data_IF_871336993153
#
_entry.id   IF_871336993153
#
_cell.length_a   1.000
_cell.length_b   1.000
_cell.length_c   1.000
_cell.angle_alpha   90.00
_cell.angle_beta   90.00
_cell.angle_gamma   90.00
#
_symmetry.space_group_name_H-M   'P 1'
#
loop_
_entity.id
_entity.type
_entity.pdbx_description
1 polymer ?
#
# COMPACT_ATOMS: atom_id res chain seq x y z
N UNK A 1 3.23 4.86 17.37
CA UNK A 1 2.73 6.14 15.95
C UNK A 1 1.98 5.40 15.06
N UNK A 2 1.15 6.04 14.12
CA UNK A 2 -0.06 5.62 13.14
C UNK A 2 0.94 5.73 11.76
N UNK A 3 1.16 4.88 11.09
CA UNK A 3 2.48 5.07 9.92
C UNK A 3 1.19 5.13 8.70
N UNK A 4 -0.10 5.37 8.66
CA UNK A 4 -0.96 5.19 7.71
C UNK A 4 -1.95 6.03 8.09
N UNK A 5 -2.34 6.99 6.88
CA UNK A 5 -3.35 7.80 6.46
C UNK A 5 -4.54 7.13 6.12
N UNK A 6 -4.85 7.00 6.62
CA UNK A 6 -6.80 6.19 6.70
C UNK A 6 -7.62 6.61 5.93
N UNK A 7 -8.02 6.56 4.63
CA UNK A 7 -9.31 7.22 3.95
C UNK A 7 -10.64 6.90 4.73
N UNK A 8 -11.30 7.94 4.57
CA UNK A 8 -12.92 7.77 4.65
C UNK A 8 -13.55 7.44 3.87
N UNK A 9 -15.26 6.96 4.07
CA UNK A 9 -16.03 6.62 2.93
C UNK A 9 -16.26 8.05 2.09
N UNK A 10 -16.43 8.90 2.53
CA UNK A 10 -16.43 10.33 2.16
C UNK A 10 -15.45 10.89 1.01
N UNK A 11 -14.63 9.99 1.31
CA UNK A 11 -13.42 10.68 0.15
C UNK A 11 -13.18 9.43 -0.87
N UNK A 12 -13.46 7.76 -0.54
CA UNK A 12 -13.75 6.96 -1.30
C UNK A 12 -14.94 7.26 -2.94
N UNK A 13 -16.14 8.15 -1.63
CA UNK A 13 -17.10 8.23 -2.45
C UNK A 13 -17.11 9.55 -3.66
N UNK A 14 -16.34 10.56 -3.26
CA UNK A 14 -15.57 11.46 -3.57
C UNK A 14 -14.75 11.17 -4.95
N UNK A 15 -14.38 9.92 -5.32
CA UNK A 15 -13.79 9.87 -6.06
C UNK A 15 -13.94 9.24 -7.38
N UNK A 16 -15.16 8.06 -7.02
CA UNK A 16 -16.47 7.66 -7.35
C UNK A 16 -17.15 8.37 -8.09
N UNK A 17 -16.75 8.13 -9.45
CA UNK A 17 -17.83 8.52 -10.83
C UNK A 17 -19.23 7.63 -11.04
N UNK A 18 -20.26 8.04 -10.24
CA UNK A 18 -21.97 7.72 -9.93
C UNK A 18 -22.26 7.55 -11.53
N UNK A 19 -23.07 6.83 -11.99
CA UNK A 19 -23.70 6.95 -13.21
C UNK A 19 -25.17 5.49 -12.97
N UNK A 20 -25.79 6.34 -12.99
CA UNK A 20 -27.46 5.63 -13.38
C UNK A 20 -27.28 4.28 -14.24
N UNK A 21 -28.01 3.16 -13.43
CA UNK A 21 -27.64 1.92 -13.89
C UNK A 21 -26.60 1.25 -13.86
N UNK A 22 -25.90 1.40 -13.15
CA UNK A 22 -24.64 1.07 -12.69
C UNK A 22 -23.99 1.10 -11.20
N UNK A 23 -23.53 0.00 -10.76
CA UNK A 23 -23.16 0.28 -9.59
C UNK A 23 -20.85 0.18 -9.44
N UNK A 24 -20.40 1.04 -8.93
CA UNK A 24 -19.18 1.16 -8.98
C UNK A 24 -18.57 0.48 -7.63
N UNK A 25 -17.28 -0.13 -8.23
CA UNK A 25 -16.78 -0.65 -6.40
C UNK A 25 -16.90 0.19 -5.72
N UNK A 26 -16.60 1.49 -5.35
CA UNK A 26 -16.30 2.60 -4.70
C UNK A 26 -17.66 2.68 -4.17
N UNK A 27 -18.51 2.45 -4.51
CA UNK A 27 -19.88 2.23 -3.73
C UNK A 27 -20.02 1.30 -2.96
N UNK A 28 -19.38 0.10 -3.11
CA UNK A 28 -19.54 -1.37 -2.29
C UNK A 28 -18.20 -1.22 -1.40
N UNK A 29 -17.00 -0.95 -1.62
CA UNK A 29 -15.81 -1.23 -0.35
C UNK A 29 -16.23 -0.57 0.74
N UNK A 30 -15.60 -1.83 1.80
CA UNK A 30 -15.56 -1.27 3.24
C UNK A 30 -14.50 -0.15 3.38
N UNK A 31 -14.32 0.74 4.47
CA UNK A 31 -13.48 2.19 4.88
C UNK A 31 -13.73 1.30 6.56
N UNK A 32 -12.47 1.90 7.35
CA UNK A 32 -12.61 1.97 8.50
C UNK A 32 -13.98 3.24 8.91
N UNK A 33 -14.08 3.44 10.09
CA UNK A 33 -15.01 4.22 10.43
C UNK A 33 -14.35 5.52 10.94
N UNK A 34 -13.15 5.67 11.04
CA UNK A 34 -12.53 6.87 11.16
C UNK A 34 -10.95 6.09 11.10
N UNK A 35 -10.05 7.60 11.32
CA UNK A 35 -8.58 7.20 12.08
C UNK A 35 -8.17 6.47 12.93
N UNK A 36 -9.00 6.49 13.70
CA UNK A 36 -9.02 6.31 15.28
C UNK A 36 -9.59 4.80 15.51
N UNK A 37 -10.30 4.40 14.80
CA UNK A 37 -10.16 2.43 14.45
C UNK A 37 -9.13 2.05 13.90
N UNK A 38 -8.04 2.81 13.57
CA UNK A 38 -7.13 2.13 13.39
C UNK A 38 -6.21 1.54 14.40
N UNK A 39 -5.75 0.29 14.93
CA UNK A 39 -5.81 -0.59 13.84
C UNK A 39 -7.13 -1.93 14.02
N UNK A 40 -7.58 -1.56 15.51
CA UNK A 40 -8.70 -2.29 16.02
C UNK A 40 -9.82 -2.63 14.79
N UNK A 41 -9.96 -1.47 14.00
CA UNK A 41 -11.39 -1.58 13.49
C UNK A 41 -11.24 -2.30 11.85
N UNK A 42 -9.98 -3.19 12.13
CA UNK A 42 -10.32 -4.54 11.18
C UNK A 42 -10.50 -5.73 11.48
N UNK A 43 -10.35 -5.99 12.85
CA UNK A 43 -11.68 -7.18 13.22
C UNK A 43 -13.11 -7.08 13.16
N UNK A 44 -13.30 -5.50 12.97
CA UNK A 44 -14.80 -5.64 12.83
C UNK A 44 -15.30 -5.79 11.59
N UNK A 45 -14.08 -5.22 10.71
CA UNK A 45 -14.51 -5.40 8.95
C UNK A 45 -14.58 -6.71 8.08
N UNK A 46 -15.76 -7.12 7.82
CA UNK A 46 -16.44 -8.23 7.03
C UNK A 46 -15.23 -8.71 5.89
N UNK A 47 -14.73 -7.67 5.00
CA UNK A 47 -13.89 -7.67 4.32
C UNK A 47 -12.43 -8.32 4.55
N UNK A 48 -12.47 -8.91 3.51
CA UNK A 48 -11.28 -9.88 3.33
C UNK A 48 -9.70 -9.64 3.11
N UNK A 49 -10.06 -8.62 1.86
CA UNK A 49 -9.11 -7.81 1.50
C UNK A 49 -8.45 -6.59 1.64
N UNK A 50 -7.41 -5.54 2.48
CA UNK A 50 -7.49 -4.70 2.52
C UNK A 50 -6.39 -3.97 1.51
N UNK A 51 -6.80 -3.22 0.94
CA UNK A 51 -6.35 -1.97 -0.45
C UNK A 51 -5.47 -0.87 0.30
N UNK A 52 -4.15 -0.93 0.12
CA UNK A 52 -3.59 0.00 0.06
C UNK A 52 -2.26 0.65 -0.58
N UNK A 53 -2.09 1.92 -0.36
CA UNK A 53 -1.00 2.79 -0.87
C UNK A 53 0.50 2.52 -0.41
N UNK A 54 1.61 2.58 -1.03
CA UNK A 54 3.07 2.56 -0.78
C UNK A 54 3.04 3.80 -1.41
N UNK A 55 2.80 5.15 -1.37
CA UNK A 55 3.60 6.47 -2.17
C UNK A 55 4.86 6.77 -2.28
N UNK A 56 6.08 5.98 -2.46
CA UNK A 56 7.62 6.18 -2.41
C UNK A 56 8.20 5.58 -3.89
N UNK A 57 9.29 6.10 -3.81
CA UNK A 57 10.45 5.58 -5.63
C UNK A 57 11.74 5.46 -4.82
N UNK A 58 12.41 5.84 -3.56
CA UNK A 58 13.72 5.82 -2.76
C UNK A 58 14.15 4.72 -2.75
N UNK A 59 13.67 3.60 -3.08
CA UNK A 59 14.51 2.23 -3.45
C UNK A 59 14.63 2.11 -4.41
N UNK A 60 13.57 2.19 -5.76
CA UNK A 60 14.09 2.69 -7.02
C UNK A 60 15.16 3.70 -7.52
N UNK A 61 15.00 4.46 -6.90
CA UNK A 61 15.96 5.29 -7.34
C UNK A 61 17.54 5.07 -6.55
N UNK A 62 17.48 4.77 -5.61
CA UNK A 62 18.95 4.05 -4.52
C UNK A 62 19.42 2.73 -5.82
N UNK A 63 18.66 2.18 -6.36
CA UNK A 63 19.17 1.28 -7.31
C UNK A 63 19.31 1.65 -8.83
N UNK A 64 19.66 3.11 -9.09
CA UNK A 64 19.76 3.78 -9.71
C UNK A 64 18.46 3.63 -11.35
N UNK A 65 17.43 3.07 -10.19
CA UNK A 65 16.40 3.12 -11.66
C UNK A 65 15.61 4.55 -11.88
N UNK A 66 14.55 4.53 -12.38
CA UNK A 66 13.87 5.57 -12.94
C UNK A 66 12.66 5.97 -11.97
N UNK A 67 12.66 7.17 -11.82
CA UNK A 67 11.76 7.43 -10.12
C UNK A 67 10.30 7.61 -11.05
N UNK A 68 9.80 7.62 -10.33
CA UNK A 68 7.84 7.83 -10.53
C UNK A 68 6.40 6.92 -10.47
N UNK A 69 7.33 5.51 -9.17
CA UNK A 69 6.66 4.43 -8.30
C UNK A 69 5.33 4.85 -7.44
N UNK A 70 6.05 6.64 -7.24
CA UNK A 70 5.39 7.08 -5.27
C UNK A 70 4.00 7.33 -6.29
N UNK A 71 4.01 7.61 -7.51
CA UNK A 71 2.25 8.11 -8.45
C UNK A 71 1.05 7.37 -8.32
N UNK A 72 1.52 5.95 -8.43
CA UNK A 72 1.09 5.10 -8.97
C UNK A 72 -0.23 4.51 -7.97
N UNK A 73 0.06 5.11 -6.73
CA UNK A 73 -1.32 4.64 -5.68
C UNK A 73 -2.57 5.25 -6.23
N UNK A 74 -2.80 6.81 -5.82
CA UNK A 74 -3.79 7.70 -6.86
C UNK A 74 -4.60 7.41 -7.77
N UNK A 75 -3.63 7.19 -8.99
CA UNK A 75 -4.32 6.59 -10.06
C UNK A 75 -4.94 5.07 -9.89
N UNK A 76 -4.26 3.99 -9.59
CA UNK A 76 -4.69 3.04 -9.38
C UNK A 76 -6.02 2.74 -8.66
N UNK A 77 -6.01 3.37 -7.52
CA UNK A 77 -7.06 3.70 -6.77
C UNK A 77 -8.66 3.94 -7.48
N UNK A 78 -8.18 5.34 -7.94
CA UNK A 78 -9.30 6.32 -9.01
C UNK A 78 -10.18 5.06 -9.78
N UNK A 79 -8.91 4.18 -10.62
CA UNK A 79 -9.90 3.10 -11.90
C UNK A 79 -10.42 2.09 -10.92
N UNK A 80 -10.01 1.26 -9.83
CA UNK A 80 -10.45 0.43 -8.74
C UNK A 80 -11.73 0.75 -8.32
N UNK A 81 -12.30 2.17 -7.73
CA UNK A 81 -13.49 2.29 -7.42
C UNK A 81 -14.37 2.56 -8.43
N UNK A 82 -13.91 3.38 -9.77
CA UNK A 82 -14.37 3.19 -10.97
C UNK A 82 -14.84 2.16 -11.79
N UNK A 83 -14.41 0.87 -11.77
CA UNK A 83 -14.59 -0.13 -12.21
C UNK A 83 -16.39 -0.73 -11.89
N UNK A 84 -16.75 -1.28 -12.98
CA UNK A 84 -17.95 -1.74 -12.37
C UNK A 84 -18.29 -2.89 -11.30
N UNK A 85 -19.14 -3.01 -10.32
CA UNK A 85 -19.14 -4.17 -9.74
C UNK A 85 -19.96 -5.27 -10.55
N UNK A 86 -19.60 -6.08 -9.88
CA UNK A 86 -20.34 -7.35 -10.62
C UNK A 86 -19.63 -9.11 -9.69
N UNK A 87 -20.48 -10.10 -10.35
CA UNK A 87 -20.58 -11.10 -9.40
C UNK A 87 -19.18 -11.88 -9.28
N UNK A 88 -17.69 -11.42 -9.62
CA UNK A 88 -16.49 -12.01 -9.67
C UNK A 88 -15.78 -10.98 -9.04
N UNK A 89 -16.46 -9.47 -8.48
CA UNK A 89 -15.35 -8.60 -7.94
C UNK A 89 -16.73 -7.65 -7.63
N UNK A 90 -17.48 -7.75 -6.27
CA UNK A 90 -18.31 -6.93 -5.79
C UNK A 90 -18.15 -5.96 -5.19
N UNK A 91 -16.71 -5.69 -4.28
CA UNK A 91 -16.25 -4.76 -3.94
C UNK A 91 -16.98 -4.87 -2.21
N UNK A 92 -17.87 -5.56 -1.69
CA UNK A 92 -17.78 -5.84 -0.56
C UNK A 92 -16.78 -6.56 0.19
N UNK A 93 -16.11 -7.52 -0.58
CA UNK A 93 -14.44 -7.88 0.44
C UNK A 93 -13.16 -7.18 0.53
N UNK A 94 -13.61 -5.94 -0.28
CA UNK A 94 -12.42 -4.77 0.13
C UNK A 94 -12.49 -3.58 0.61
N UNK A 95 -11.44 -3.54 1.96
CA UNK A 95 -11.36 -2.41 2.44
C UNK A 95 -10.44 -1.38 2.01
N UNK A 96 -10.71 -0.29 1.49
CA UNK A 96 -9.62 0.84 1.38
C UNK A 96 -9.24 1.02 2.85
N UNK A 97 -7.72 0.77 2.82
CA UNK A 97 -7.39 1.60 4.03
C UNK A 97 -7.16 3.13 4.13
N UNK A 98 -6.27 3.13 2.55
CA UNK A 98 -5.57 4.58 2.77
C UNK A 98 -4.15 4.36 2.01
N UNK A 99 -3.34 4.98 2.43
CA UNK A 99 -1.67 4.73 1.93
C UNK A 99 -0.87 4.87 3.29
N UNK A 100 0.51 4.31 3.38
CA UNK A 100 1.95 4.53 4.10
C UNK A 100 2.31 5.99 3.94
N UNK A 101 2.23 6.35 5.07
CA UNK A 101 2.77 8.09 5.04
C UNK A 101 4.11 7.77 4.76
N UNK A 102 4.86 8.32 3.74
CA UNK A 102 6.21 8.20 3.18
C UNK A 102 6.31 9.55 2.76
N UNK A 103 5.78 11.08 3.09
CA UNK A 103 5.88 12.25 2.40
C UNK A 103 7.49 12.80 3.23
N UNK A 104 7.66 12.63 4.44
CA UNK A 104 8.72 12.85 4.48
C UNK A 104 10.18 12.21 4.44
N UNK A 105 10.37 11.32 4.37
CA UNK A 105 11.27 10.66 3.55
C UNK A 105 11.01 10.58 2.33
N UNK A 106 10.11 10.53 1.21
CA UNK A 106 10.03 11.55 0.43
C UNK A 106 11.07 12.74 -0.03
N UNK A 107 10.95 13.75 1.26
CA UNK A 107 11.30 15.21 1.00
C UNK A 107 12.53 15.00 1.70
N UNK A 108 13.11 13.92 2.36
CA UNK A 108 14.65 13.74 2.60
C UNK A 108 15.60 13.33 1.89
N UNK A 109 14.81 12.08 1.04
CA UNK A 109 15.21 11.94 -0.38
C UNK A 109 15.35 13.09 -1.65
N UNK A 110 14.27 13.62 -1.90
CA UNK A 110 13.83 14.78 -2.85
C UNK A 110 15.75 15.53 -3.46
N UNK A 111 16.71 15.96 -2.18
CA UNK A 111 17.42 16.48 -1.69
C UNK A 111 19.21 16.06 -2.22
N UNK A 112 18.28 14.40 -2.33
CA UNK A 112 19.64 13.31 -2.62
C UNK A 112 20.07 13.76 -4.03
N UNK A 113 21.37 13.37 -4.57
CA UNK A 113 22.18 13.63 -5.67
C UNK A 113 22.16 11.80 -5.81
N UNK A 114 21.44 11.35 -6.36
CA UNK A 114 21.77 9.42 -6.47
C UNK A 114 23.26 9.32 -7.98
N UNK A 115 23.54 10.12 -7.90
CA UNK A 115 24.99 10.22 -8.59
C UNK A 115 26.03 9.83 -8.03
N UNK A 116 26.24 10.19 -6.43
CA UNK A 116 26.82 10.48 -5.55
C UNK A 116 26.86 9.35 -4.61
N UNK A 117 27.80 8.37 -4.15
CA UNK A 117 27.65 7.37 -3.93
C UNK A 117 27.52 7.48 -2.14
N UNK A 118 28.28 8.71 -1.44
CA UNK A 118 27.64 8.62 -0.26
C UNK A 118 26.01 8.76 0.02
N UNK A 119 25.44 9.96 -1.17
CA UNK A 119 23.58 10.04 -1.36
C UNK A 119 23.03 8.81 -1.46
N UNK A 120 23.68 7.71 -2.09
CA UNK A 120 23.09 7.02 -2.60
C UNK A 120 23.23 5.92 -0.70
N UNK A 121 23.82 6.16 -0.25
CA UNK A 121 24.24 5.08 0.94
C UNK A 121 22.99 6.07 1.93
N UNK A 122 22.90 7.08 1.82
CA UNK A 122 21.84 8.04 2.70
C UNK A 122 20.56 7.12 2.24
N UNK A 123 20.32 7.10 0.88
CA UNK A 123 18.84 6.89 0.39
C UNK A 123 18.39 5.08 0.43
N UNK A 124 19.50 4.21 0.71
CA UNK A 124 19.18 3.29 1.02
C UNK A 124 18.99 2.86 3.03
N UNK A 125 19.54 3.84 3.67
CA UNK A 125 19.49 4.05 4.99
C UNK A 125 17.80 4.51 4.85
N UNK A 126 17.21 5.27 4.10
CA UNK A 126 15.94 6.05 3.87
C UNK A 126 15.07 4.70 3.71
N UNK A 127 15.56 3.50 2.72
CA UNK A 127 14.92 2.50 2.34
C UNK A 127 14.47 1.71 3.58
N UNK A 128 15.49 1.69 4.78
CA UNK A 128 15.59 0.73 5.58
C UNK A 128 14.30 1.25 6.86
N UNK A 129 14.30 2.69 6.79
CA UNK A 129 12.63 3.94 7.50
C UNK A 129 11.56 3.35 6.41
N UNK A 130 11.42 2.90 5.42
CA UNK A 130 10.46 3.13 4.60
C UNK A 130 9.88 1.20 4.87
N UNK A 131 10.84 0.52 5.07
CA UNK A 131 10.60 -1.23 5.36
C UNK A 131 9.96 -1.13 6.65
N UNK A 132 10.84 -0.45 7.93
CA UNK A 132 10.20 -0.28 8.83
C UNK A 132 8.45 -0.21 9.13
N UNK A 133 8.20 0.92 8.55
CA UNK A 133 7.02 1.17 8.37
C UNK A 133 6.18 0.74 7.44
N UNK A 134 6.48 0.00 6.81
CA UNK A 134 5.57 -1.07 5.25
C UNK A 134 5.45 -2.53 6.51
N UNK A 135 6.34 -3.25 7.39
CA UNK A 135 6.55 -4.03 7.94
C UNK A 135 5.08 -3.66 9.11
N UNK A 136 5.39 -2.93 9.86
CA UNK A 136 4.45 -2.56 11.10
C UNK A 136 2.86 -2.61 10.49
N UNK A 137 2.80 -1.86 9.38
CA UNK A 137 1.15 -2.10 9.02
C UNK A 137 1.04 -3.15 8.53
N UNK A 138 1.41 -4.03 7.66
CA UNK A 138 1.18 -5.68 7.01
C UNK A 138 1.03 -6.39 8.07
N UNK A 139 2.04 -6.08 9.05
CA UNK A 139 1.91 -7.02 10.38
C UNK A 139 0.71 -6.96 10.75
N UNK A 140 -0.06 -6.03 11.29
CA UNK A 140 -1.30 -5.58 11.62
C UNK A 140 -2.32 -6.01 10.98
N UNK A 141 -2.30 -5.92 9.42
CA UNK A 141 -3.45 -6.46 8.73
C UNK A 141 -3.12 -8.14 8.09
N UNK A 142 -2.34 -8.78 8.16
CA UNK A 142 -2.14 -10.06 8.71
C UNK A 142 -2.35 -10.72 9.66
N UNK A 143 -1.96 -10.41 10.51
CA UNK A 143 -2.28 -10.55 12.33
C UNK A 143 -4.00 -10.49 12.45
N UNK A 144 -4.76 -9.46 11.83
CA UNK A 144 -6.35 -9.14 11.88
C UNK A 144 -6.78 -10.11 11.06
N UNK A 145 -6.30 -11.54 10.43
CA UNK A 145 -6.52 -12.74 9.25
C UNK A 145 -6.97 -12.00 8.05
N UNK A 146 -6.50 -10.82 7.44
CA UNK A 146 -6.74 -9.85 6.53
C UNK A 146 -5.47 -10.21 5.22
N UNK A 147 -6.13 -10.11 4.16
CA UNK A 147 -4.78 -10.18 2.93
C UNK A 147 -4.73 -8.74 2.51
N UNK A 148 -3.67 -8.16 2.47
CA UNK A 148 -2.97 -7.31 2.12
C UNK A 148 -3.13 -6.73 0.34
N UNK A 149 -3.44 -5.92 -0.11
CA UNK A 149 -3.32 -5.83 -1.33
C UNK A 149 -2.73 -4.06 -1.44
N UNK A 150 -1.42 -4.41 -2.05
CA UNK A 150 -0.60 -2.94 -1.93
C UNK A 150 -0.01 -2.83 -3.48
N UNK A 151 -0.44 -1.46 -3.70
CA UNK A 151 -0.25 -0.80 -4.85
C UNK A 151 0.92 0.14 -4.72
N UNK A 152 1.60 0.47 -5.56
CA UNK A 152 2.56 1.46 -5.54
C UNK A 152 4.22 1.24 -4.79
N UNK A 153 4.88 1.96 -4.47
CA UNK A 153 6.13 2.00 -4.17
C UNK A 153 7.31 1.41 -5.19
N UNK A 154 8.59 1.13 -4.62
CA UNK A 154 9.57 0.12 -5.44
C UNK A 154 9.53 -0.78 -5.14
N UNK A 155 9.69 -1.78 -6.31
CA UNK A 155 10.01 -3.23 -5.56
C UNK A 155 10.57 -3.66 -4.56
N UNK A 156 11.41 -2.98 -3.76
CA UNK A 156 12.06 -2.92 -2.61
C UNK A 156 11.01 -3.44 -1.36
N UNK A 157 9.96 -2.86 -2.00
CA UNK A 157 8.32 -3.21 -0.79
C UNK A 157 8.22 -4.43 -0.67
N UNK A 158 8.86 -5.70 -1.64
CA UNK A 158 8.47 -7.08 -1.41
C UNK A 158 9.14 -7.44 -0.29
N UNK A 159 10.25 -7.15 0.18
CA UNK A 159 10.89 -7.45 1.84
C UNK A 159 10.15 -7.23 2.56
N UNK A 160 10.31 -5.98 3.17
CA UNK A 160 8.99 -6.22 4.48
C UNK A 160 7.35 -6.35 4.42
N UNK A 161 7.13 -6.55 3.03
CA UNK A 161 5.44 -7.35 2.99
C UNK A 161 5.74 -8.75 3.45
N UNK A 162 6.97 -9.45 2.72
CA UNK A 162 6.79 -10.86 2.82
C UNK A 162 7.61 -11.52 3.91
N UNK A 163 8.19 -9.70 5.20
CA UNK A 163 8.66 -10.23 6.40
C UNK A 163 7.90 -10.18 7.18
N UNK A 164 7.28 -9.12 7.04
CA UNK A 164 5.61 -8.75 7.98
C UNK A 164 4.76 -9.93 8.08
N UNK A 165 4.43 -10.55 6.71
CA UNK A 165 3.69 -12.05 6.40
C UNK A 165 4.29 -12.65 7.28
N UNK A 166 5.58 -13.70 7.09
CA UNK A 166 6.27 -14.61 7.86
C UNK A 166 5.98 -14.20 9.51
N UNK A 167 6.11 -13.10 10.20
CA UNK A 167 6.12 -12.83 11.58
C UNK A 167 4.88 -12.86 12.00
N UNK A 168 4.13 -12.26 10.87
CA UNK A 168 2.33 -12.37 11.75
C UNK A 168 1.55 -13.81 11.57
N UNK A 169 2.21 -14.47 11.02
CA UNK A 169 2.21 -16.49 10.98
C UNK A 169 2.56 -16.75 11.34
N UNK A 170 3.97 -16.51 11.57
CA UNK A 170 5.08 -17.48 12.66
C UNK A 170 5.29 -18.40 12.44
N UNK A 171 5.47 -18.72 10.52
CA UNK A 171 6.02 -20.06 9.61
C UNK A 171 6.31 -18.98 8.56
N UNK A 172 7.26 -19.86 7.69
CA UNK A 172 7.75 -19.49 6.42
C UNK A 172 6.63 -19.51 5.57
N UNK A 173 6.73 -18.43 4.52
CA UNK A 173 5.87 -18.31 3.30
C UNK A 173 6.48 -18.74 2.10
N UNK A 174 5.68 -19.15 1.53
CA UNK A 174 5.98 -19.50 -0.09
C UNK A 174 5.87 -17.59 -1.00
N UNK A 175 6.83 -17.52 -2.01
CA UNK A 175 6.83 -16.31 -2.80
C UNK A 175 6.81 -16.58 -4.35
N UNK A 176 5.90 -15.95 -4.88
CA UNK A 176 5.55 -16.35 -6.00
C UNK A 176 6.18 -14.45 -7.11
N UNK A 177 7.07 -14.41 -7.74
CA UNK A 177 7.39 -13.20 -8.26
C UNK A 177 7.06 -13.23 -9.86
N UNK A 178 6.18 -12.32 -10.52
CA UNK A 178 6.10 -12.56 -11.53
C UNK A 178 6.61 -10.52 -11.66
N UNK A 179 8.06 -10.71 -12.20
CA UNK A 179 8.67 -9.61 -12.83
C UNK A 179 9.79 -10.51 -13.88
N UNK A 180 10.16 -9.69 -15.11
CA UNK A 180 11.03 -9.98 -15.65
C UNK A 180 12.80 -9.66 -15.25
N UNK A 181 13.26 -9.61 -14.25
CA UNK A 181 14.08 -10.17 -13.69
C UNK A 181 14.24 -11.27 -12.67
N UNK A 182 15.35 -11.83 -11.91
CA UNK A 182 15.24 -13.05 -11.35
C UNK A 182 15.49 -12.44 -9.91
N UNK A 183 15.70 -11.01 -9.89
CA UNK A 183 15.95 -10.52 -8.19
C UNK A 183 16.56 -11.71 -7.16
N UNK A 184 18.06 -12.59 -7.95
CA UNK A 184 18.24 -13.66 -6.72
C UNK A 184 19.74 -12.87 -7.12
#
# INVERSE_FOLDING_TARGET
>A
MSYVQVYSAQEILSRTKRRHGETKIGERVQTLADAASWPSGLADATAKFVVLGIPEDIGVRANFGRGGAYAAWKPSLDFLVNMQSNTFLDGHELLVLGHIQMTDLMERAAVLDFKSEADVHQARALVSEVDIRVQAVIEVIVAAGKIPIVVGGGHNNAYPLIKATAQAKQQPVHVINCDPHSDM
#
